data_IF_085520029710
#
_entry.id   IF_085520029710
#
_cell.length_a   1.000
_cell.length_b   1.000
_cell.length_c   1.000
_cell.angle_alpha   90.00
_cell.angle_beta   90.00
_cell.angle_gamma   90.00
#
_symmetry.space_group_name_H-M   'P 1'
#
loop_
_entity.id
_entity.type
_entity.pdbx_description
1 polymer ?
#
# COMPACT_ATOMS: atom_id res chain seq x y z
N UNK A 1 -1.07 14.45 -3.13
CA UNK A 1 -1.95 13.80 -4.22
C UNK A 1 -1.70 12.27 -3.84
N UNK A 2 -2.61 11.24 -4.44
CA UNK A 2 -3.06 10.28 -4.22
C UNK A 2 -2.62 9.20 -5.21
N UNK A 3 -2.40 7.87 -5.31
CA UNK A 3 -1.86 7.28 -6.63
C UNK A 3 -2.84 5.63 -6.09
N UNK A 4 -3.26 5.24 -7.01
CA UNK A 4 -3.29 4.24 -7.24
C UNK A 4 -3.05 3.09 -8.53
N UNK A 5 -3.12 1.64 -7.97
CA UNK A 5 -2.90 0.88 -8.94
C UNK A 5 -4.23 0.30 -9.43
N UNK A 6 -4.78 0.37 -10.65
CA UNK A 6 -6.09 0.18 -11.05
C UNK A 6 -6.38 -1.16 -12.00
N UNK A 7 -6.91 -1.74 -12.83
CA UNK A 7 -7.65 -2.62 -13.85
C UNK A 7 -8.34 -1.73 -14.25
N UNK A 8 -8.24 -1.24 -15.74
CA UNK A 8 -9.63 -0.83 -16.69
C UNK A 8 -10.26 -2.08 -16.77
N UNK A 9 -11.20 -1.47 -17.84
CA UNK A 9 -12.23 -2.49 -18.06
C UNK A 9 -11.65 -3.45 -19.28
N UNK A 10 -10.40 -2.60 -19.87
CA UNK A 10 -9.82 -3.94 -21.14
C UNK A 10 -8.99 -4.38 -20.73
N UNK A 11 -8.91 -4.91 -19.26
CA UNK A 11 -8.30 -5.63 -18.75
C UNK A 11 -6.49 -5.18 -18.60
N UNK A 12 -6.11 -3.87 -18.37
CA UNK A 12 -4.96 -3.62 -18.85
C UNK A 12 -5.27 -2.93 -17.68
N UNK A 13 -3.82 -2.91 -16.36
CA UNK A 13 -3.30 -2.45 -15.32
C UNK A 13 -2.60 -0.90 -15.68
N UNK A 14 -2.83 0.30 -15.14
CA UNK A 14 -2.34 1.62 -15.23
C UNK A 14 -1.83 1.94 -13.87
N UNK A 15 -1.25 3.23 -13.76
CA UNK A 15 -1.35 3.80 -12.21
C UNK A 15 -2.03 5.21 -12.58
N UNK A 16 -2.92 5.61 -11.52
CA UNK A 16 -3.51 6.78 -11.87
C UNK A 16 -3.36 7.47 -10.24
N UNK A 17 -3.63 8.70 -10.86
CA UNK A 17 -3.62 9.64 -9.74
C UNK A 17 -5.46 9.73 -8.81
N UNK A 18 -5.68 9.62 -7.81
CA UNK A 18 -7.01 9.75 -7.61
C UNK A 18 -7.68 10.72 -6.65
N UNK A 19 -8.92 11.14 -7.13
CA UNK A 19 -9.62 12.20 -6.28
C UNK A 19 -10.59 11.55 -5.97
N UNK A 20 -11.58 12.66 -5.36
CA UNK A 20 -12.92 12.08 -4.80
C UNK A 20 -13.26 11.61 -5.83
N UNK A 21 -14.26 10.70 -5.93
CA UNK A 21 -15.25 9.48 -6.81
C UNK A 21 -14.79 9.13 -8.58
N UNK A 22 -13.14 9.32 -8.53
CA UNK A 22 -12.68 9.47 -10.01
C UNK A 22 -11.50 9.39 -9.98
N UNK A 23 -10.42 8.61 -10.81
CA UNK A 23 -9.10 8.10 -11.05
C UNK A 23 -8.50 8.52 -12.59
N UNK A 24 -7.57 9.37 -12.23
CA UNK A 24 -7.15 9.43 -13.58
C UNK A 24 -5.72 9.23 -14.17
N UNK A 25 -6.02 8.09 -14.86
CA UNK A 25 -4.57 7.28 -15.47
C UNK A 25 -3.66 7.88 -15.73
N UNK A 26 -2.53 7.33 -15.81
CA UNK A 26 -1.06 8.14 -16.22
C UNK A 26 -0.73 7.50 -16.98
N UNK A 27 0.22 8.37 -18.82
CA UNK A 27 0.44 7.36 -19.78
C UNK A 27 1.92 7.41 -19.05
N UNK A 28 2.49 6.35 -18.75
CA UNK A 28 3.34 5.66 -18.31
C UNK A 28 4.76 5.90 -19.42
N UNK A 29 5.97 6.52 -19.62
CA UNK A 29 6.69 6.80 -20.47
C UNK A 29 7.83 5.96 -20.75
N UNK A 30 8.63 5.79 -21.33
CA UNK A 30 9.84 4.72 -21.77
C UNK A 30 10.57 4.98 -20.56
N UNK A 31 10.38 3.76 -19.80
CA UNK A 31 11.47 3.39 -18.43
C UNK A 31 10.99 3.81 -17.28
N UNK A 32 9.62 3.84 -17.21
CA UNK A 32 8.27 4.20 -16.48
C UNK A 32 7.41 2.94 -16.19
N UNK A 33 7.04 1.94 -16.11
CA UNK A 33 6.04 0.81 -16.10
C UNK A 33 5.04 0.27 -15.24
N UNK A 34 5.65 0.99 -13.66
CA UNK A 34 5.14 0.74 -12.50
C UNK A 34 4.89 1.48 -11.54
N UNK A 35 3.99 1.06 -10.72
CA UNK A 35 4.06 1.81 -9.42
C UNK A 35 4.85 2.14 -8.25
N UNK A 36 5.81 1.02 -8.34
CA UNK A 36 7.22 1.11 -7.46
C UNK A 36 7.89 2.03 -7.90
N UNK A 37 8.37 1.63 -9.40
CA UNK A 37 9.36 3.10 -9.89
C UNK A 37 8.90 4.12 -9.94
N UNK A 38 7.74 4.58 -9.88
CA UNK A 38 7.64 5.63 -9.50
C UNK A 38 7.37 6.58 -8.08
N UNK A 39 7.28 5.35 -7.06
CA UNK A 39 7.59 6.08 -5.96
C UNK A 39 9.34 5.71 -5.43
N UNK A 40 10.14 5.10 -5.90
CA UNK A 40 11.47 4.84 -5.99
C UNK A 40 12.72 5.71 -6.12
N UNK A 41 11.91 6.64 -7.54
CA UNK A 41 12.06 8.25 -8.22
C UNK A 41 12.69 8.91 -7.02
N UNK A 42 13.61 9.77 -7.57
CA UNK A 42 14.88 10.80 -6.53
C UNK A 42 13.62 11.57 -5.56
N UNK A 43 12.33 12.27 -7.13
CA UNK A 43 11.25 13.22 -7.13
C UNK A 43 9.96 12.88 -7.68
N UNK A 44 9.41 11.78 -6.42
CA UNK A 44 7.85 10.89 -7.10
C UNK A 44 6.87 12.27 -7.67
N UNK A 45 7.06 13.06 -6.61
CA UNK A 45 5.73 14.06 -7.10
C UNK A 45 5.92 14.83 -8.19
N UNK A 46 7.37 15.21 -8.55
CA UNK A 46 7.53 16.11 -9.72
C UNK A 46 7.35 15.05 -10.72
N UNK A 47 7.61 13.81 -10.72
CA UNK A 47 7.59 12.87 -11.90
C UNK A 47 6.56 12.93 -12.11
N UNK A 48 5.25 12.62 -11.14
CA UNK A 48 4.15 12.31 -11.48
C UNK A 48 3.58 13.44 -12.31
N UNK A 49 3.58 14.63 -11.70
CA UNK A 49 3.08 16.21 -12.16
C UNK A 49 3.58 16.02 -13.82
N UNK A 50 4.83 15.87 -14.17
CA UNK A 50 5.53 15.52 -15.70
C UNK A 50 4.62 14.35 -16.41
N UNK A 51 4.12 13.10 -16.24
CA UNK A 51 3.92 12.54 -16.61
C UNK A 51 1.94 13.06 -17.45
N UNK A 52 1.90 12.38 -18.88
CA UNK A 52 0.78 12.80 -19.52
C UNK A 52 -0.43 12.04 -18.70
N UNK A 53 -1.58 13.02 -18.61
CA UNK A 53 -2.71 11.93 -18.63
C UNK A 53 -3.65 11.55 -19.17
N UNK A 54 -4.34 10.58 -19.25
CA UNK A 54 -5.51 9.95 -20.02
C UNK A 54 -6.70 10.10 -19.80
N UNK A 55 -7.71 10.05 -20.30
CA UNK A 55 -9.05 10.57 -19.87
C UNK A 55 -9.27 10.33 -18.13
N UNK A 56 -10.10 10.88 -17.45
CA UNK A 56 -10.65 10.23 -16.31
C UNK A 56 -11.61 9.93 -16.23
N UNK A 57 -11.96 8.73 -15.25
CA UNK A 57 -12.56 7.26 -15.46
C UNK A 57 -13.60 7.68 -13.96
N UNK A 58 -14.55 7.30 -13.68
CA UNK A 58 -15.42 6.74 -12.14
C UNK A 58 -14.11 6.02 -11.80
N UNK A 59 -14.08 6.18 -10.54
CA UNK A 59 -13.92 5.12 -9.78
C UNK A 59 -14.11 3.47 -9.67
N UNK A 60 -15.87 4.10 -9.82
CA UNK A 60 -16.46 2.13 -9.70
C UNK A 60 -16.09 1.78 -11.31
N UNK A 61 -16.08 2.04 -12.25
CA UNK A 61 -15.92 2.14 -13.37
C UNK A 61 -14.08 1.24 -13.66
N UNK A 62 -13.36 1.31 -12.39
CA UNK A 62 -11.91 0.42 -12.66
C UNK A 62 -12.01 -0.15 -11.21
N UNK A 63 -11.25 -1.76 -11.45
CA UNK A 63 -10.67 -2.08 -10.11
C UNK A 63 -9.22 -1.84 -9.79
N UNK A 64 -9.67 -1.22 -8.56
CA UNK A 64 -8.66 -0.81 -7.31
C UNK A 64 -7.78 -2.00 -6.70
N UNK A 65 -6.28 -2.08 -7.95
CA UNK A 65 -5.20 -3.36 -7.13
C UNK A 65 -4.63 -3.15 -5.90
N UNK A 66 -4.28 -3.93 -5.19
CA UNK A 66 -2.92 -4.14 -4.16
C UNK A 66 -1.79 -2.81 -4.91
N UNK A 67 -1.92 -1.61 -3.69
CA UNK A 67 -0.79 -0.61 -4.45
C UNK A 67 0.58 -0.88 -3.91
N UNK A 68 1.21 -2.41 -4.64
CA UNK A 68 2.33 -2.59 -4.81
C UNK A 68 2.76 -3.54 -5.91
N UNK A 69 3.82 -4.00 -6.42
CA UNK A 69 4.13 -4.69 -7.50
C UNK A 69 4.69 -5.97 -6.84
N UNK A 70 5.96 -6.22 -6.93
CA UNK A 70 7.13 -7.07 -6.71
C UNK A 70 7.62 -7.07 -5.26
N UNK A 71 7.41 -5.48 -4.38
CA UNK A 71 7.97 -5.97 -3.19
C UNK A 71 7.63 -6.29 -2.29
N UNK A 72 8.00 -6.81 -1.33
CA UNK A 72 7.68 -7.25 0.22
C UNK A 72 6.76 -6.53 1.15
N UNK A 73 5.73 -6.58 2.22
CA UNK A 73 5.49 -5.92 2.61
C UNK A 73 6.40 -5.78 4.02
N UNK A 74 6.59 -5.16 4.55
CA UNK A 74 7.45 -4.94 5.71
C UNK A 74 6.59 -4.36 6.67
N UNK A 75 6.26 -4.74 8.34
CA UNK A 75 5.37 -3.80 9.15
C UNK A 75 6.52 -3.47 10.98
N UNK A 76 5.90 -2.57 11.22
CA UNK A 76 6.83 -2.61 12.47
C UNK A 76 5.80 -2.85 13.81
N UNK A 77 5.74 -3.40 14.81
CA UNK A 77 5.72 -4.04 15.50
C UNK A 77 5.44 -2.71 16.55
N UNK A 78 4.00 -2.65 17.87
CA UNK A 78 3.72 -2.09 18.74
C UNK A 78 4.09 -0.51 18.61
N UNK A 79 3.77 0.15 17.27
CA UNK A 79 3.39 1.31 16.89
C UNK A 79 2.87 2.09 18.09
N UNK A 80 1.82 1.83 18.20
CA UNK A 80 0.39 2.54 18.84
C UNK A 80 0.90 2.49 20.43
N UNK A 81 0.17 3.24 21.25
CA UNK A 81 -0.07 2.83 22.56
C UNK A 81 -0.98 2.12 22.86
N UNK A 82 -1.99 2.03 22.12
CA UNK A 82 -3.66 1.48 22.20
C UNK A 82 -3.49 0.05 21.44
N UNK A 83 -2.08 -0.21 20.54
CA UNK A 83 -1.76 -1.79 20.61
C UNK A 83 -1.60 -2.28 21.55
N UNK A 84 -0.52 -1.79 21.97
CA UNK A 84 0.42 -1.97 23.73
C UNK A 84 -0.22 -2.26 24.48
N UNK A 85 -1.48 -1.83 24.74
CA UNK A 85 -2.30 -1.83 25.60
C UNK A 85 -3.04 -2.94 25.72
N UNK A 86 -4.18 -3.22 24.16
CA UNK A 86 -4.45 -4.22 23.98
C UNK A 86 -3.64 -5.43 24.01
N UNK A 87 -2.81 -5.40 23.71
CA UNK A 87 -1.84 -6.75 24.11
C UNK A 87 -1.07 -7.39 25.14
N UNK A 88 -1.39 -5.68 26.22
CA UNK A 88 -1.04 -6.38 27.21
C UNK A 88 -2.56 -7.45 28.15
N UNK A 89 -3.80 -6.45 27.36
CA UNK A 89 -4.48 -6.92 28.27
C UNK A 89 -5.29 -8.67 27.85
N UNK A 90 -4.56 -8.93 26.72
CA UNK A 90 -4.85 -10.31 25.83
C UNK A 90 -3.71 -11.40 26.68
N UNK A 91 -2.68 -11.03 27.23
CA UNK A 91 -1.54 -11.21 28.38
C UNK A 91 -0.40 -11.19 28.95
N UNK A 92 -0.46 -11.69 30.45
CA UNK A 92 -0.18 -10.80 30.95
C UNK A 92 1.77 -11.35 31.02
N UNK A 93 2.30 -12.41 30.86
CA UNK A 93 3.05 -13.12 30.17
C UNK A 93 3.85 -11.81 28.60
N UNK A 94 3.06 -11.79 27.85
CA UNK A 94 3.23 -11.06 26.87
C UNK A 94 3.64 -9.50 27.37
N UNK A 95 3.31 -8.87 27.94
CA UNK A 95 2.82 -7.75 29.07
C UNK A 95 4.43 -6.85 28.88
N UNK A 96 5.53 -7.95 29.60
CA UNK A 96 6.56 -7.28 29.23
C UNK A 96 7.63 -7.08 28.17
N UNK A 97 7.00 -7.69 27.27
CA UNK A 97 7.65 -8.22 26.31
C UNK A 97 7.40 -6.97 25.19
N UNK A 98 5.69 -6.58 25.20
CA UNK A 98 6.04 -5.44 24.80
C UNK A 98 6.26 -4.32 25.24
N UNK A 99 6.33 -3.82 26.31
CA UNK A 99 6.81 -2.96 27.48
C UNK A 99 8.59 -2.43 26.29
N UNK A 100 9.39 -3.51 26.33
CA UNK A 100 10.65 -3.54 25.75
C UNK A 100 10.30 -3.11 24.57
N UNK A 101 9.66 -3.76 23.73
CA UNK A 101 9.58 -3.58 22.02
C UNK A 101 8.86 -2.11 22.05
N UNK A 102 7.69 -1.67 22.88
CA UNK A 102 7.29 0.17 22.69
C UNK A 102 8.06 1.43 23.08
N UNK A 103 9.42 0.61 24.18
CA UNK A 103 10.06 1.81 24.59
C UNK A 103 11.80 1.21 24.03
N UNK A 104 11.91 0.24 22.87
CA UNK A 104 12.84 -0.16 21.94
C UNK A 104 13.57 1.37 21.18
N UNK A 105 14.62 1.64 21.49
CA UNK A 105 14.93 2.98 20.66
C UNK A 105 15.18 2.82 18.99
N UNK A 106 14.55 1.51 18.78
CA UNK A 106 14.19 1.31 16.95
C UNK A 106 12.90 0.35 16.67
N UNK A 107 12.07 0.26 16.30
CA UNK A 107 11.28 -0.17 15.82
C UNK A 107 11.86 -1.77 15.92
N UNK A 108 11.06 -2.92 15.80
CA UNK A 108 10.77 -4.28 15.70
C UNK A 108 10.26 -4.07 14.02
N UNK A 109 10.76 -4.76 13.40
CA UNK A 109 10.90 -4.83 11.88
C UNK A 109 10.68 -6.35 11.40
N UNK A 110 9.41 -6.59 10.89
CA UNK A 110 9.35 -7.74 10.16
C UNK A 110 8.62 -8.14 9.10
N UNK A 111 9.03 -9.20 8.40
CA UNK A 111 8.03 -9.39 6.96
C UNK A 111 6.50 -9.86 7.42
N UNK A 112 5.72 -9.20 6.74
CA UNK A 112 4.22 -9.03 7.11
C UNK A 112 3.54 -9.82 6.19
N UNK A 113 4.36 -9.77 4.48
CA UNK A 113 3.74 -10.25 3.32
C UNK A 113 4.24 -10.56 2.03
N UNK A 114 4.69 -11.09 1.36
CA UNK A 114 4.66 -11.21 -0.18
C UNK A 114 3.70 -10.78 -1.10
N UNK A 115 3.79 -10.18 -2.46
CA UNK A 115 3.11 -9.37 -2.95
C UNK A 115 2.07 -10.16 -3.40
N UNK A 116 2.07 -11.68 -3.70
CA UNK A 116 1.06 -12.12 -4.03
C UNK A 116 0.04 -12.84 -2.92
N UNK A 117 0.25 -12.20 -1.61
CA UNK A 117 -0.66 -12.64 -0.17
C UNK A 117 -1.54 -11.13 -0.04
N UNK A 118 -1.12 -10.01 -0.59
CA UNK A 118 -1.83 -8.75 -0.31
C UNK A 118 -2.95 -8.37 -1.01
N UNK A 119 -4.54 -8.62 -0.69
CA UNK A 119 -5.54 -8.05 -0.87
C UNK A 119 -5.96 -6.71 -1.90
N UNK A 120 -6.42 -6.36 -2.70
CA UNK A 120 -6.96 -5.25 -3.19
C UNK A 120 -7.95 -4.88 -2.75
N UNK A 121 -8.69 -3.39 -2.82
CA UNK A 121 -9.88 -3.19 -2.48
C UNK A 121 -10.77 -3.72 -2.78
N UNK A 122 -11.85 -4.58 -1.53
CA UNK A 122 -13.01 -5.04 -1.76
C UNK A 122 -12.86 -6.15 -2.04
N UNK A 123 -11.61 -7.00 -2.18
CA UNK A 123 -11.22 -8.78 -2.47
C UNK A 123 -10.99 -9.47 -0.88
N UNK A 124 -11.66 -10.85 -1.69
CA UNK A 124 -12.48 -11.25 -0.13
C UNK A 124 -10.34 -11.69 0.17
N UNK A 125 -10.60 -11.55 1.63
CA UNK A 125 -9.30 -12.40 2.59
C UNK A 125 -9.54 -13.97 2.52
N UNK A 126 -8.14 -14.75 2.58
CA UNK A 126 -8.64 -15.42 2.83
C UNK A 126 -7.52 -16.13 4.26
N UNK A 127 -9.02 -16.53 5.12
CA UNK A 127 -8.59 -16.80 6.72
C UNK A 127 -7.63 -18.89 6.77
N UNK A 128 -7.09 -19.08 7.67
CA UNK A 128 -6.51 -20.47 7.33
C UNK A 128 -7.95 -21.01 8.30
N UNK A 129 -8.45 -22.45 7.91
CA UNK A 129 -9.39 -23.18 8.74
C UNK A 129 -8.09 -23.71 9.89
#
# INVERSE_FOLDING_TARGET
>A
MKLAKIRLNTGAIAVAIVDVGSVTPLDLTEGIETLTQILEADTPAALVESLPREATLAISDVELLPPIDQQEVWAAGVTYRRSKTARMEESETAASCYDRVYESPRPELFLKATPHRVSGNGQPLRIRA
#
